data_IF_791946285601
#
_entry.id   IF_791946285601
#
_cell.length_a   1.000
_cell.length_b   1.000
_cell.length_c   1.000
_cell.angle_alpha   90.00
_cell.angle_beta   90.00
_cell.angle_gamma   90.00
#
_symmetry.space_group_name_H-M   'P 1'
#
loop_
_entity.id
_entity.type
_entity.pdbx_description
1 polymer ?
#
# COMPACT_ATOMS: atom_id res chain seq x y z
N UNK A 1 5.18 -25.51 -24.46
CA UNK A 1 3.85 -24.93 -23.51
C UNK A 1 4.50 -25.19 -22.09
N UNK A 2 4.37 -23.52 -21.58
CA UNK A 2 5.09 -23.71 -20.48
C UNK A 2 4.48 -24.13 -18.82
N UNK A 3 4.72 -25.24 -18.43
CA UNK A 3 4.04 -25.77 -17.79
C UNK A 3 4.57 -24.24 -16.26
N UNK A 4 4.47 -23.00 -16.12
CA UNK A 4 4.58 -21.84 -15.32
C UNK A 4 2.89 -21.55 -15.41
N UNK A 5 2.43 -21.94 -16.11
CA UNK A 5 0.62 -21.61 -15.57
C UNK A 5 -0.16 -22.54 -14.95
N UNK A 6 0.71 -23.55 -13.99
CA UNK A 6 -0.32 -24.42 -12.64
C UNK A 6 -0.06 -24.35 -12.00
N UNK A 7 1.62 -23.72 -11.63
CA UNK A 7 2.22 -23.60 -10.23
C UNK A 7 1.56 -22.13 -9.15
N UNK A 8 1.30 -22.42 -8.22
CA UNK A 8 0.47 -21.85 -7.51
C UNK A 8 1.47 -20.41 -6.91
N UNK A 9 2.98 -21.28 -6.67
CA UNK A 9 4.25 -20.40 -6.05
C UNK A 9 4.84 -20.05 -7.29
N UNK A 10 4.58 -18.54 -8.05
CA UNK A 10 4.84 -17.66 -8.84
C UNK A 10 5.80 -16.65 -8.28
N UNK A 11 6.43 -15.76 -9.30
CA UNK A 11 7.49 -14.73 -8.61
C UNK A 11 6.53 -13.85 -8.66
N UNK A 12 5.52 -13.56 -8.86
CA UNK A 12 4.56 -12.81 -8.63
C UNK A 12 3.72 -12.34 -7.18
N UNK A 13 3.20 -13.68 -6.79
CA UNK A 13 2.80 -13.83 -5.62
C UNK A 13 3.44 -14.11 -4.27
N UNK A 14 5.02 -14.18 -4.94
CA UNK A 14 6.02 -13.83 -3.87
C UNK A 14 6.07 -12.34 -3.19
N UNK A 15 6.50 -11.59 -4.95
CA UNK A 15 6.81 -10.45 -4.87
C UNK A 15 5.56 -10.00 -4.17
N UNK A 16 4.39 -10.07 -4.56
CA UNK A 16 3.18 -9.26 -4.36
C UNK A 16 2.68 -9.12 -2.37
N UNK A 17 3.15 -10.67 -2.29
CA UNK A 17 3.10 -11.59 -0.44
C UNK A 17 4.23 -10.07 0.14
N UNK A 18 5.61 -9.84 -0.64
CA UNK A 18 6.38 -9.52 0.71
C UNK A 18 6.50 -7.92 -0.08
N UNK A 19 5.64 -7.43 -0.16
CA UNK A 19 5.49 -5.74 -0.77
C UNK A 19 4.49 -5.99 0.22
N UNK A 20 3.48 -6.32 0.36
CA UNK A 20 2.01 -6.45 1.11
C UNK A 20 2.52 -6.19 2.83
N UNK A 21 3.46 -7.81 3.10
CA UNK A 21 3.45 -8.04 4.54
C UNK A 21 4.52 -6.61 5.29
N UNK A 22 5.43 -5.62 4.20
CA UNK A 22 6.11 -4.42 4.70
C UNK A 22 5.38 -3.34 4.86
N UNK A 23 4.79 -3.15 3.47
CA UNK A 23 3.83 -2.16 3.65
C UNK A 23 2.77 -1.88 4.67
N UNK A 24 1.96 -2.97 4.80
CA UNK A 24 0.86 -3.37 5.90
C UNK A 24 1.53 -3.46 7.23
N UNK A 25 2.48 -4.48 7.63
CA UNK A 25 3.61 -3.78 8.57
C UNK A 25 3.83 -2.39 9.26
N UNK A 26 4.14 -1.66 8.31
CA UNK A 26 4.39 -0.38 8.67
C UNK A 26 3.06 0.58 9.13
N UNK A 27 2.35 0.24 8.26
CA UNK A 27 0.62 0.56 8.82
C UNK A 27 0.71 0.17 10.02
N UNK A 28 0.18 -1.17 10.42
CA UNK A 28 -0.43 -1.73 11.64
C UNK A 28 0.99 -1.16 12.70
N UNK A 29 1.72 -0.15 12.38
CA UNK A 29 2.55 -0.14 13.87
C UNK A 29 2.07 1.42 14.16
N UNK A 30 1.55 2.31 13.47
CA UNK A 30 1.50 3.53 13.70
C UNK A 30 0.78 4.00 15.08
N UNK A 31 -0.07 3.08 15.80
CA UNK A 31 -0.73 3.43 17.18
C UNK A 31 0.83 3.13 18.14
N UNK A 32 1.96 2.91 17.84
CA UNK A 32 3.31 2.74 18.87
C UNK A 32 3.48 4.58 18.78
N UNK A 33 3.55 4.96 18.10
CA UNK A 33 4.40 5.79 17.73
C UNK A 33 3.53 7.13 18.80
N UNK A 34 2.37 7.31 18.83
CA UNK A 34 1.54 7.67 19.41
C UNK A 34 2.42 8.51 20.97
N UNK A 35 2.79 7.75 22.08
CA UNK A 35 3.40 8.10 23.24
C UNK A 35 4.50 9.05 22.63
N UNK A 36 5.32 8.85 21.90
CA UNK A 36 6.56 9.52 21.43
C UNK A 36 6.26 10.32 20.80
N UNK A 37 5.70 10.50 20.07
CA UNK A 37 5.54 12.04 19.70
C UNK A 37 4.15 12.98 20.51
N UNK A 38 3.51 12.81 21.21
CA UNK A 38 2.78 13.25 22.01
C UNK A 38 3.39 13.81 23.39
N UNK A 39 4.71 13.08 23.84
CA UNK A 39 5.38 13.38 24.90
C UNK A 39 6.75 14.72 24.36
N UNK A 40 7.19 14.10 23.10
CA UNK A 40 7.94 15.28 22.34
C UNK A 40 7.30 16.87 21.96
N UNK A 41 6.09 16.76 21.76
CA UNK A 41 5.55 17.71 21.18
C UNK A 41 5.01 18.20 22.21
N UNK A 42 4.40 17.74 22.83
CA UNK A 42 2.79 18.14 23.91
C UNK A 42 1.82 18.11 23.31
N UNK A 43 1.67 16.81 22.54
CA UNK A 43 0.78 17.53 21.61
C UNK A 43 -1.00 16.25 22.55
N UNK A 44 -1.95 16.86 21.85
CA UNK A 44 -2.96 16.14 22.67
C UNK A 44 -3.22 15.13 22.04
N UNK A 45 -3.72 14.56 22.54
CA UNK A 45 -4.20 12.61 22.28
C UNK A 45 -5.03 12.59 20.86
N UNK A 46 -5.95 13.38 20.51
CA UNK A 46 -7.13 13.78 19.56
C UNK A 46 -6.43 14.13 18.76
N UNK A 47 -5.03 15.05 18.49
CA UNK A 47 -4.21 15.18 17.42
C UNK A 47 -3.68 14.53 16.68
N UNK A 48 -3.17 13.45 17.21
CA UNK A 48 -2.48 12.24 17.03
C UNK A 48 -3.92 11.44 16.23
N UNK A 49 -4.69 11.13 16.96
CA UNK A 49 -5.31 10.24 16.71
C UNK A 49 -6.51 10.86 15.23
N UNK A 50 -6.33 11.99 15.51
CA UNK A 50 -7.65 12.52 14.06
C UNK A 50 -6.08 12.77 12.64
N UNK A 51 -4.87 12.31 12.87
CA UNK A 51 -3.87 12.19 11.67
C UNK A 51 -3.81 10.64 11.45
N UNK A 52 -4.43 9.83 12.16
CA UNK A 52 -4.49 8.51 11.92
C UNK A 52 -5.84 8.34 11.18
N UNK A 53 -7.33 9.07 12.09
CA UNK A 53 -8.09 9.12 10.85
C UNK A 53 -8.09 9.45 9.38
N UNK A 54 -7.32 10.47 9.37
CA UNK A 54 -7.09 11.23 7.81
C UNK A 54 -6.54 9.96 7.14
N UNK A 55 -5.41 9.95 7.78
CA UNK A 55 -4.58 9.00 7.05
C UNK A 55 -5.26 7.48 6.17
N UNK A 56 -6.09 6.69 6.91
CA UNK A 56 -7.29 5.84 6.92
C UNK A 56 -8.23 6.68 6.00
N UNK A 57 -8.34 7.96 5.82
CA UNK A 57 -9.32 8.44 4.91
C UNK A 57 -8.48 9.28 3.30
N UNK A 58 -7.60 8.90 3.49
CA UNK A 58 -6.38 8.75 2.35
C UNK A 58 -6.45 7.71 1.61
N UNK A 59 -6.25 6.34 2.44
CA UNK A 59 -6.43 5.58 2.17
C UNK A 59 -7.02 5.00 1.04
N UNK A 60 -8.45 5.37 1.87
CA UNK A 60 -9.89 4.71 1.39
C UNK A 60 -10.48 5.87 -0.03
N UNK A 61 -10.16 7.13 -0.34
CA UNK A 61 -10.18 7.97 -1.10
C UNK A 61 -8.80 7.43 -2.54
N UNK A 62 -8.07 7.03 -1.70
CA UNK A 62 -6.93 6.63 -2.78
C UNK A 62 -6.70 5.83 -3.58
N UNK A 63 -7.71 4.03 -2.83
CA UNK A 63 -7.33 2.97 -3.43
C UNK A 63 -8.32 3.00 -4.58
N UNK A 64 -9.89 3.68 -5.16
CA UNK A 64 -10.17 3.83 -6.07
C UNK A 64 -9.25 4.67 -7.15
N UNK A 65 -9.01 5.45 -6.88
CA UNK A 65 -7.82 6.39 -7.44
C UNK A 65 -7.05 5.73 -8.08
N UNK A 66 -5.94 4.58 -7.10
CA UNK A 66 -4.83 4.40 -7.91
C UNK A 66 -5.65 3.03 -8.62
N UNK A 67 -6.35 2.04 -8.11
CA UNK A 67 -6.99 0.99 -9.26
C UNK A 67 -7.32 1.35 -10.58
N UNK A 68 -8.05 2.56 -10.69
CA UNK A 68 -8.27 2.66 -12.21
C UNK A 68 -6.77 3.81 -13.21
N UNK A 69 -5.92 4.17 -12.17
CA UNK A 69 -4.59 4.99 -12.72
C UNK A 69 -3.78 3.48 -13.26
N UNK A 70 -4.53 2.76 -12.40
CA UNK A 70 -3.23 0.92 -12.61
C UNK A 70 -3.96 0.41 -13.35
N UNK A 71 -4.65 0.55 -14.39
CA UNK A 71 -5.69 -0.32 -15.11
C UNK A 71 -5.33 0.96 -16.34
N UNK A 72 -4.93 2.11 -16.20
CA UNK A 72 -4.68 2.97 -17.42
C UNK A 72 -3.15 3.25 -17.72
N UNK A 73 -2.13 3.07 -16.83
CA UNK A 73 -1.14 3.51 -17.13
C UNK A 73 -0.17 2.23 -16.13
N UNK A 74 -0.56 1.38 -15.94
CA UNK A 74 0.13 -0.19 -15.56
C UNK A 74 0.22 -0.01 -13.85
N UNK A 75 0.06 -1.12 -13.25
CA UNK A 75 -0.37 -1.62 -11.78
C UNK A 75 1.82 -1.20 -11.53
N UNK A 76 2.41 -1.19 -12.23
CA UNK A 76 3.60 -1.50 -11.19
C UNK A 76 3.95 0.17 -11.37
N UNK A 77 4.04 0.89 -12.19
CA UNK A 77 4.14 2.28 -11.99
C UNK A 77 3.15 2.76 -10.64
N UNK A 78 2.17 2.47 -10.85
CA UNK A 78 1.39 3.12 -9.42
C UNK A 78 1.64 2.38 -8.28
N UNK A 79 1.98 1.58 -8.52
CA UNK A 79 2.43 0.45 -6.93
C UNK A 79 4.14 1.78 -6.44
N UNK A 80 4.84 1.75 -7.45
CA UNK A 80 6.14 2.89 -7.31
C UNK A 80 5.78 3.95 -6.89
N UNK A 81 4.55 4.91 -7.66
CA UNK A 81 4.02 5.94 -7.21
C UNK A 81 3.24 6.22 -5.97
N UNK A 82 2.97 5.34 -5.01
CA UNK A 82 3.12 4.98 -3.97
C UNK A 82 3.31 4.86 -3.39
N UNK A 83 4.50 3.67 -3.40
CA UNK A 83 5.86 3.96 -2.49
C UNK A 83 6.25 5.34 -2.35
N UNK A 84 6.30 6.10 -3.64
CA UNK A 84 7.27 7.16 -3.72
C UNK A 84 6.43 7.96 -2.42
N UNK A 85 5.28 8.89 -2.59
CA UNK A 85 4.14 8.94 -2.03
C UNK A 85 4.40 8.54 -0.15
N UNK A 86 4.18 6.86 0.43
CA UNK A 86 4.66 6.83 1.50
C UNK A 86 5.72 7.00 1.44
N UNK A 87 6.89 7.21 0.73
CA UNK A 87 8.33 7.12 1.58
C UNK A 87 8.54 8.93 1.64
N UNK A 88 7.92 9.92 0.99
CA UNK A 88 8.50 11.21 0.95
C UNK A 88 7.20 11.56 2.42
N UNK A 89 6.31 10.68 2.43
CA UNK A 89 5.05 11.19 4.10
C UNK A 89 5.92 10.91 5.37
N UNK A 90 6.17 10.09 5.16
CA UNK A 90 7.49 9.16 6.66
C UNK A 90 8.90 10.06 6.98
N UNK A 91 9.40 10.07 5.77
CA UNK A 91 10.48 11.37 5.52
C UNK A 91 10.25 12.44 6.00
N UNK A 92 9.29 13.35 5.28
CA UNK A 92 8.58 14.56 5.49
C UNK A 92 7.74 15.08 7.34
N UNK A 93 7.42 13.75 7.70
CA UNK A 93 6.68 13.47 8.88
C UNK A 93 7.58 13.79 10.14
N UNK A 94 9.20 13.61 10.11
CA UNK A 94 10.24 13.66 10.91
C UNK A 94 10.10 15.26 11.04
N UNK A 95 10.40 15.76 10.22
CA UNK A 95 10.63 17.30 10.39
C UNK A 95 9.03 17.85 11.11
N UNK A 96 7.64 17.60 11.19
CA UNK A 96 6.28 17.80 11.39
C UNK A 96 6.60 18.32 12.80
N UNK A 97 6.56 19.85 13.24
CA UNK A 97 6.91 20.06 14.61
C UNK A 97 4.94 20.25 14.85
N UNK A 98 4.09 20.72 14.20
CA UNK A 98 2.33 21.09 14.59
C UNK A 98 1.67 20.17 14.14
N UNK A 99 0.36 19.87 15.18
CA UNK A 99 -0.41 18.49 14.71
C UNK A 99 -0.94 19.24 12.97
N UNK A 100 -0.96 20.06 12.41
CA UNK A 100 -1.46 19.77 11.39
C UNK A 100 -0.46 19.90 9.98
N UNK A 101 0.77 19.97 10.17
CA UNK A 101 1.68 19.73 9.65
C UNK A 101 1.51 17.85 9.17
N UNK A 102 1.62 17.60 10.49
CA UNK A 102 1.54 16.04 10.83
C UNK A 102 0.23 15.50 10.03
N UNK A 103 -0.54 15.83 10.17
CA UNK A 103 -2.29 15.77 10.05
C UNK A 103 -1.87 15.30 8.30
N UNK A 104 -1.57 16.38 7.79
CA UNK A 104 -1.33 16.49 5.90
C UNK A 104 -0.62 15.88 5.85
N UNK A 105 0.57 15.20 6.12
CA UNK A 105 1.61 13.96 5.84
C UNK A 105 0.97 12.79 5.96
N UNK A 106 0.19 12.68 7.13
CA UNK A 106 -0.56 11.12 7.16
C UNK A 106 -1.38 11.04 5.77
N UNK A 107 -1.70 12.02 5.33
CA UNK A 107 -2.81 12.33 4.09
C UNK A 107 -2.14 11.31 3.08
N UNK A 108 -0.81 11.89 2.97
CA UNK A 108 -0.14 11.31 1.93
C UNK A 108 0.64 10.14 2.16
N UNK A 109 0.92 9.67 3.23
CA UNK A 109 0.99 8.27 3.93
C UNK A 109 -0.30 7.42 3.58
N UNK A 110 -1.31 8.31 3.52
CA UNK A 110 -2.69 7.46 3.43
C UNK A 110 -2.83 7.02 2.18
N UNK A 111 -2.46 7.95 0.77
CA UNK A 111 -2.60 8.00 -0.46
C UNK A 111 -1.11 6.68 -1.02
N UNK A 112 0.02 6.65 -0.45
CA UNK A 112 1.23 5.55 -0.26
C UNK A 112 0.42 4.29 0.16
N UNK A 113 -0.29 4.22 1.33
CA UNK A 113 -0.91 2.80 1.42
C UNK A 113 -1.78 2.67 0.35
N UNK A 114 -2.38 2.97 0.14
CA UNK A 114 -3.87 2.69 -1.04
C UNK A 114 -2.74 2.21 -2.16
N UNK A 115 -1.50 3.18 -2.76
CA UNK A 115 -1.07 2.83 -4.02
C UNK A 115 -0.29 1.01 -3.71
N UNK A 116 0.60 1.04 -2.52
CA UNK A 116 0.78 -0.32 -2.10
C UNK A 116 0.26 -1.47 -1.18
N UNK A 117 -0.78 -1.18 -0.94
CA UNK A 117 -1.89 -1.99 -0.89
C UNK A 117 -2.38 -2.89 -0.90
N UNK A 118 -3.66 -3.56 -0.48
CA UNK A 118 -4.24 -4.62 -0.38
C UNK A 118 -4.91 -5.01 -1.94
N UNK A 119 -5.73 -3.59 -2.54
CA UNK A 119 -6.25 -3.46 -3.42
C UNK A 119 -5.30 -3.83 -4.85
N UNK A 120 -3.78 -2.67 -4.66
CA UNK A 120 -3.49 -3.19 -5.80
C UNK A 120 -3.22 -4.23 -6.05
N UNK A 121 -2.41 -4.82 -4.80
CA UNK A 121 -1.61 -6.31 -5.05
C UNK A 121 -2.43 -7.28 -5.01
N UNK A 122 -3.58 -7.40 -4.32
CA UNK A 122 -4.51 -8.52 -5.20
C UNK A 122 -4.97 -8.06 -6.27
N UNK A 123 -5.74 -7.56 -6.94
CA UNK A 123 -5.57 -7.23 -8.14
C UNK A 123 -4.21 -7.51 -9.75
N UNK A 124 -2.91 -7.37 -9.16
CA UNK A 124 -2.24 -7.94 -9.75
C UNK A 124 -1.66 -9.19 -10.17
N UNK A 125 -1.71 -9.60 -8.49
CA UNK A 125 -1.98 -11.06 -8.71
C UNK A 125 -3.01 -12.18 -8.86
N UNK A 126 -4.07 -11.39 -8.48
CA UNK A 126 -5.61 -12.50 -8.92
C UNK A 126 -5.56 -12.26 -11.08
N UNK A 127 -4.47 -11.12 -11.38
CA UNK A 127 -4.73 -11.25 -13.04
C UNK A 127 -3.61 -12.02 -13.37
N UNK A 128 -2.65 -12.25 -12.63
CA UNK A 128 -1.54 -13.49 -13.04
C UNK A 128 -1.67 -14.85 -12.34
N UNK A 129 -2.67 -14.99 -11.64
CA UNK A 129 -2.89 -16.09 -11.39
C UNK A 129 -3.96 -17.29 -12.24
N UNK A 130 -3.90 -18.67 -12.39
CA UNK A 130 -4.70 -19.32 -13.29
C UNK A 130 -5.64 -19.38 -12.49
N UNK A 131 -6.67 -19.37 -13.00
CA UNK A 131 -8.11 -19.82 -12.68
C UNK A 131 -8.31 -21.10 -11.44
N UNK A 132 -7.62 -21.89 -11.56
CA UNK A 132 -7.36 -23.33 -10.14
C UNK A 132 -6.98 -22.45 -9.12
N UNK A 133 -5.61 -21.56 -9.01
CA UNK A 133 -5.23 -21.73 -8.49
C UNK A 133 -5.37 -19.75 -7.70
N UNK A 134 -6.10 -18.95 -7.94
CA UNK A 134 -7.06 -17.69 -7.63
C UNK A 134 -7.50 -17.25 -6.36
N UNK A 135 -8.05 -18.25 -6.19
CA UNK A 135 -8.72 -17.77 -4.65
C UNK A 135 -7.80 -18.50 -3.53
N UNK A 136 -6.55 -19.18 -3.67
CA UNK A 136 -5.74 -19.76 -2.73
C UNK A 136 -4.54 -18.55 -3.11
N UNK A 137 -4.18 -18.43 -4.16
CA UNK A 137 -3.56 -17.18 -4.29
C UNK A 137 -3.79 -15.54 -3.61
N UNK A 138 -4.95 -15.19 -3.86
CA UNK A 138 -5.59 -14.42 -3.05
C UNK A 138 -5.51 -14.37 -1.71
N UNK A 139 -5.88 -15.28 -1.21
CA UNK A 139 -5.72 -15.65 0.08
C UNK A 139 -4.21 -15.77 1.14
N UNK A 140 -3.31 -16.39 0.12
CA UNK A 140 -2.10 -16.16 0.75
C UNK A 140 -1.63 -14.31 0.69
N UNK A 141 -1.94 -13.91 -0.18
CA UNK A 141 -1.26 -12.20 0.33
C UNK A 141 -2.81 -11.47 1.24
N UNK A 142 -3.68 -12.00 0.96
CA UNK A 142 -4.33 -11.49 2.36
C UNK A 142 -3.86 -12.17 3.91
N UNK A 143 -3.69 -13.03 3.74
CA UNK A 143 -2.49 -13.51 5.04
C UNK A 143 -1.44 -13.01 5.53
N UNK A 144 -0.47 -12.73 4.15
CA UNK A 144 0.66 -12.05 4.30
C UNK A 144 0.44 -10.80 4.54
N UNK A 145 -0.54 -9.83 4.28
CA UNK A 145 -0.97 -9.18 4.86
C UNK A 145 -1.28 -8.38 6.89
N UNK A 146 -1.84 -9.96 6.96
CA UNK A 146 -2.15 -9.98 7.98
C UNK A 146 -1.01 -10.38 9.12
N UNK A 147 -0.34 -11.36 8.91
CA UNK A 147 0.95 -11.45 8.76
C UNK A 147 1.89 -10.20 9.26
N UNK A 148 1.81 -9.21 7.91
CA UNK A 148 2.98 -7.87 8.15
C UNK A 148 2.12 -7.35 9.66
N UNK A 149 0.79 -6.91 9.56
CA UNK A 149 0.20 -6.43 10.71
C UNK A 149 0.39 -6.89 12.05
N UNK A 150 0.58 -7.82 12.22
CA UNK A 150 0.59 -8.54 13.77
C UNK A 150 2.27 -8.40 14.01
N UNK A 151 3.15 -8.23 13.17
CA UNK A 151 4.40 -8.36 13.21
C UNK A 151 5.24 -6.69 13.46
N UNK A 152 4.14 -5.61 12.75
CA UNK A 152 5.04 -4.33 12.53
C UNK A 152 4.62 -3.65 13.74
N UNK A 153 3.53 -3.75 15.08
CA UNK A 153 3.54 -2.93 16.10
C UNK A 153 4.49 -3.33 16.96
N UNK A 154 4.85 -4.90 17.27
CA UNK A 154 6.33 -5.41 17.88
C UNK A 154 7.17 -5.03 17.38
N UNK A 155 7.54 -4.71 16.09
CA UNK A 155 9.28 -4.61 15.39
C UNK A 155 9.32 -3.08 15.46
N UNK A 156 8.43 -2.20 15.69
CA UNK A 156 8.12 -0.96 15.49
C UNK A 156 9.01 -0.29 17.20
N UNK A 157 7.94 -0.56 18.39
CA UNK A 157 7.96 -0.99 19.44
C UNK A 157 9.50 -1.73 19.86
N UNK A 158 10.15 -2.13 19.34
CA UNK A 158 11.18 -2.85 19.77
C UNK A 158 12.42 -2.00 18.77
N UNK A 159 12.36 -1.18 18.04
CA UNK A 159 12.96 -0.28 17.09
C UNK A 159 13.25 0.96 17.99
N UNK A 160 11.90 1.03 18.18
CA UNK A 160 11.76 2.79 19.58
C UNK A 160 12.45 2.30 20.92
N UNK A 161 12.80 0.77 21.56
CA UNK A 161 14.05 0.89 22.64
C UNK A 161 15.59 1.51 22.25
N UNK A 162 15.51 1.31 21.15
CA UNK A 162 17.11 1.87 20.72
C UNK A 162 17.27 3.18 19.63
N UNK A 163 15.99 3.99 18.80
CA UNK A 163 15.91 4.47 18.10
C UNK A 163 15.03 5.52 18.01
N UNK A 164 15.17 6.65 18.13
CA UNK A 164 14.13 7.65 18.46
C UNK A 164 12.76 7.34 17.15
N UNK A 165 11.54 7.95 17.16
CA UNK A 165 10.28 7.58 16.49
C UNK A 165 10.97 7.96 15.15
N UNK A 166 11.82 9.39 14.81
CA UNK A 166 12.09 9.80 13.58
C UNK A 166 12.65 9.02 12.79
N UNK A 167 14.05 8.41 13.81
CA UNK A 167 14.55 7.63 13.19
C UNK A 167 14.35 6.50 12.49
N UNK A 168 13.14 5.79 13.27
CA UNK A 168 11.95 4.60 12.67
C UNK A 168 11.34 5.07 11.61
N UNK A 169 11.14 6.21 11.89
CA UNK A 169 10.09 6.67 10.36
C UNK A 169 11.08 6.66 8.97
N UNK A 170 12.06 6.89 8.91
CA UNK A 170 13.59 6.88 8.17
C UNK A 170 13.75 5.32 7.59
N UNK A 171 13.58 4.28 8.74
CA UNK A 171 14.16 2.84 8.53
C UNK A 171 13.08 2.63 8.11
N UNK A 172 11.79 2.47 8.32
CA UNK A 172 10.94 2.32 7.25
C UNK A 172 10.55 2.54 5.91
N UNK A 173 11.00 3.89 5.81
CA UNK A 173 10.92 4.97 4.41
C UNK A 173 12.08 3.99 3.60
N UNK A 174 13.11 3.92 4.12
CA UNK A 174 14.44 2.77 3.60
C UNK A 174 14.17 1.30 3.22
N UNK A 175 13.05 0.86 4.32
CA UNK A 175 12.80 -0.51 4.07
C UNK A 175 11.55 -0.48 2.95
N UNK A 176 10.47 0.61 2.52
CA UNK A 176 9.54 0.68 1.82
C UNK A 176 10.89 0.65 0.47
N UNK A 177 11.12 1.65 0.58
CA UNK A 177 12.34 1.58 -0.76
C UNK A 177 13.33 0.17 -1.43
N UNK A 178 13.90 -0.81 -0.08
CA UNK A 178 14.36 -1.83 -0.36
C UNK A 178 13.26 -2.78 -1.26
N UNK A 179 12.38 -3.12 -0.68
CA UNK A 179 11.08 -3.50 -0.91
C UNK A 179 10.31 -3.58 -2.39
N UNK A 180 10.71 -1.98 -3.06
CA UNK A 180 10.17 -1.88 -4.42
C UNK A 180 11.04 -2.50 -5.36
N UNK A 181 12.27 -3.10 -4.98
CA UNK A 181 13.38 -3.93 -6.12
C UNK A 181 12.84 -5.26 -5.95
N UNK A 182 11.72 -5.35 -5.74
CA UNK A 182 11.06 -7.03 -6.50
C UNK A 182 9.93 -6.45 -7.16
N UNK A 183 9.31 -5.28 -7.19
CA UNK A 183 8.10 -5.12 -8.37
C UNK A 183 8.59 -4.92 -9.57
N UNK A 184 9.64 -5.50 -10.61
CA UNK A 184 10.02 -6.07 -11.61
C UNK A 184 9.63 -7.24 -11.55
N UNK A 185 9.42 -8.19 -10.83
CA UNK A 185 8.66 -9.82 -10.61
C UNK A 185 7.10 -9.30 -10.65
N UNK A 186 6.35 -8.34 -10.51
CA UNK A 186 4.82 -8.19 -10.81
C UNK A 186 4.33 -7.96 -12.71
N UNK A 187 3.22 -8.53 -12.49
CA UNK A 187 3.14 -8.21 -14.14
C UNK A 187 1.79 -7.38 -14.04
N UNK A 188 2.35 -6.31 -15.50
CA UNK A 188 0.81 -5.54 -15.48
C UNK A 188 -0.13 -5.73 -16.10
N UNK A 189 -1.21 -5.36 -15.56
CA UNK A 189 -2.68 -5.65 -16.42
C UNK A 189 -2.22 -5.49 -17.90
N UNK A 190 -2.84 -6.41 -18.81
CA UNK A 190 -2.93 -5.72 -20.30
C UNK A 190 -3.86 -4.23 -20.72
N UNK A 191 -3.62 -3.64 -20.99
CA UNK A 191 -4.08 -2.21 -21.13
C UNK A 191 -4.71 -2.69 -22.05
N UNK A 192 -6.41 -2.33 -21.43
CA UNK A 192 -7.36 -2.71 -22.08
C UNK A 192 -7.86 -1.00 -23.00
N UNK A 193 -7.52 -0.88 -23.95
CA UNK A 193 -8.09 0.43 -24.85
C UNK A 193 -9.13 0.04 -25.05
N UNK A 194 -10.12 0.86 -24.42
CA UNK A 194 -11.63 1.05 -24.02
C UNK A 194 -12.00 1.37 -25.26
N UNK A 195 -12.23 1.24 -26.60
CA UNK A 195 -12.49 1.34 -27.77
C UNK A 195 -14.20 0.56 -28.14
N UNK A 196 -14.51 -0.47 -27.03
CA UNK A 196 -15.71 -1.35 -27.08
C UNK A 196 -16.39 -0.96 -26.43
N UNK A 197 -16.05 -0.14 -24.89
CA UNK A 197 -17.69 0.54 -24.39
C UNK A 197 -18.39 1.49 -24.69
N UNK A 198 -17.98 2.43 -25.56
CA UNK A 198 -18.42 3.54 -25.68
C UNK A 198 -19.73 2.63 -27.46
N UNK A 199 -19.26 1.72 -28.10
CA UNK A 199 -20.27 1.12 -28.66
C UNK A 199 -21.14 0.25 -28.30
N UNK A 200 -20.89 -0.60 -27.25
CA UNK A 200 -22.41 -1.27 -26.32
C UNK A 200 -23.24 0.00 -25.67
N UNK A 201 -22.82 0.91 -25.49
CA UNK A 201 -23.61 1.96 -24.57
C UNK A 201 -24.79 2.71 -25.61
N UNK A 202 -23.96 3.07 -26.66
CA UNK A 202 -24.72 3.68 -28.00
C UNK A 202 -25.31 2.34 -28.66
N UNK A 203 -25.39 1.30 -28.67
CA UNK A 203 -26.75 0.46 -29.07
C UNK A 203 -27.41 -0.09 -27.66
N UNK A 204 -26.91 0.14 -26.51
CA UNK A 204 -28.01 -0.41 -25.61
C UNK A 204 -29.22 0.86 -26.24
N UNK A 205 -29.02 2.14 -25.55
CA UNK A 205 -29.51 3.33 -25.52
C UNK A 205 -30.46 3.56 -27.26
N UNK A 206 -29.74 3.16 -28.22
CA UNK A 206 -30.98 3.53 -29.52
C UNK A 206 -31.79 2.07 -29.67
N UNK A 207 -31.92 1.37 -28.45
CA UNK A 207 -32.97 0.42 -28.73
C UNK A 207 -33.96 -0.01 -27.87
N UNK A 208 -34.03 1.02 -26.83
CA UNK A 208 -34.67 1.80 -26.00
C UNK A 208 -35.86 2.73 -26.20
#
# INVERSE_FOLDING_TARGET
MNNYKSSLITPVLLAGSLIIIITFGIRGSFGVFQIPIENEFQWLRVEFSLAIAIQNLGWGIGAPIFGALGEKFGDKKMIVAGAFCYVIGLVLSTYAQNPLTHQFLELIIGFGIAGTGLGMILAVVGRASSEKNRSMALGIVTAAGSFGQMFGAPIAQALLNFYSWQQVFIIFALTIVLVMSVVPFLKDAPIIIKEEVEVSLTKVLSNA
#
